data_IF_585549900502
#
_entry.id   IF_585549900502
#
_cell.length_a   1.000
_cell.length_b   1.000
_cell.length_c   1.000
_cell.angle_alpha   90.00
_cell.angle_beta   90.00
_cell.angle_gamma   90.00
#
_symmetry.space_group_name_H-M   'P 1'
#
loop_
_entity.id
_entity.type
_entity.pdbx_description
1 polymer ?
#
# COMPACT_ATOMS: atom_id res chain seq x y z
N UNK A 1 45.33 50.43 15.58
CA UNK A 1 43.93 50.87 15.70
C UNK A 1 42.98 50.31 14.76
N UNK A 2 42.41 49.46 14.69
CA UNK A 2 40.97 48.86 14.28
C UNK A 2 40.06 47.89 15.24
N UNK A 3 39.20 48.50 15.23
CA UNK A 3 37.92 48.01 16.27
C UNK A 3 37.62 46.39 15.23
N UNK A 4 37.73 45.37 16.02
CA UNK A 4 36.96 43.98 15.50
C UNK A 4 36.03 44.09 16.94
N UNK A 5 34.62 44.08 16.53
CA UNK A 5 33.48 44.31 16.73
C UNK A 5 32.81 42.49 17.28
N UNK A 6 32.58 42.30 18.51
CA UNK A 6 32.02 41.09 18.59
C UNK A 6 30.38 41.36 18.27
N UNK A 7 30.20 40.09 17.41
CA UNK A 7 28.84 39.75 17.00
C UNK A 7 27.93 38.66 17.71
N UNK A 8 28.19 38.80 19.23
CA UNK A 8 27.09 37.89 20.02
C UNK A 8 26.02 37.38 18.84
N UNK A 9 25.69 36.38 18.93
CA UNK A 9 24.40 35.49 18.25
C UNK A 9 24.09 35.32 18.92
N UNK A 10 23.16 35.24 20.27
CA UNK A 10 22.20 34.58 20.57
C UNK A 10 21.59 33.98 20.27
N UNK A 11 21.76 32.35 20.18
CA UNK A 11 20.75 31.25 19.84
C UNK A 11 19.41 31.50 20.76
N UNK A 12 18.51 31.92 20.32
CA UNK A 12 17.20 31.97 20.50
C UNK A 12 16.02 30.57 21.02
N UNK A 13 16.24 29.96 21.52
CA UNK A 13 15.07 28.63 21.68
C UNK A 13 13.64 28.64 21.02
N UNK A 14 13.38 28.35 20.18
CA UNK A 14 12.25 28.34 19.06
C UNK A 14 11.27 27.61 20.42
N UNK A 15 11.15 27.95 20.83
CA UNK A 15 9.31 27.00 21.35
C UNK A 15 8.57 27.01 20.31
N UNK A 16 8.31 26.34 19.63
CA UNK A 16 6.97 26.25 18.24
C UNK A 16 5.97 25.59 19.29
N UNK A 17 5.19 26.45 19.14
CA UNK A 17 3.65 26.45 19.60
C UNK A 17 2.73 27.02 18.94
N UNK A 18 2.89 26.12 17.85
CA UNK A 18 1.94 26.07 16.59
C UNK A 18 0.59 26.37 16.79
N UNK A 19 -0.11 27.38 16.61
CA UNK A 19 -0.92 28.03 16.45
C UNK A 19 -1.28 27.22 14.78
N UNK A 20 -1.81 26.64 14.37
CA UNK A 20 -2.38 25.79 13.62
C UNK A 20 -3.96 26.86 12.83
N UNK A 21 -3.84 27.75 12.95
CA UNK A 21 -5.41 28.51 11.79
C UNK A 21 -4.96 29.69 10.89
N UNK A 22 -3.49 29.54 10.36
CA UNK A 22 -3.19 30.04 8.90
C UNK A 22 -2.99 29.00 8.03
N UNK A 23 -3.36 27.50 7.76
CA UNK A 23 -3.51 27.27 6.83
C UNK A 23 -4.59 27.64 5.48
N UNK A 24 -4.28 27.87 4.80
CA UNK A 24 -4.97 28.43 3.73
C UNK A 24 -6.47 27.89 3.23
N UNK A 25 -7.60 28.01 3.21
CA UNK A 25 -9.23 27.80 3.16
C UNK A 25 -8.61 26.42 1.56
N UNK A 26 -8.72 25.61 1.70
CA UNK A 26 -8.64 24.55 0.35
C UNK A 26 -9.78 25.34 -0.32
N UNK A 27 -9.83 25.03 -2.11
CA UNK A 27 -10.10 25.64 -2.95
C UNK A 27 -11.56 24.42 -3.30
N UNK A 28 -11.32 23.59 -2.71
CA UNK A 28 -12.29 22.20 -2.82
C UNK A 28 -13.16 22.09 -1.54
N UNK A 29 -14.30 21.36 -2.23
CA UNK A 29 -15.27 20.78 -0.93
C UNK A 29 -15.75 21.86 -0.17
N UNK A 30 -15.78 22.87 -0.46
CA UNK A 30 -16.17 24.05 0.73
C UNK A 30 -14.84 24.26 2.12
N UNK A 31 -13.83 24.78 1.04
CA UNK A 31 -12.91 24.89 2.08
C UNK A 31 -12.44 23.24 3.25
N UNK A 32 -12.75 22.17 3.07
CA UNK A 32 -11.92 20.90 3.41
C UNK A 32 -11.29 19.88 2.58
N UNK A 33 -10.89 20.78 1.60
CA UNK A 33 -9.61 19.90 0.80
C UNK A 33 -10.41 18.52 -0.44
N UNK A 34 -9.29 17.57 -0.59
CA UNK A 34 -9.64 16.47 -1.30
C UNK A 34 -10.30 15.61 -0.74
N UNK A 35 -12.00 14.80 -1.26
CA UNK A 35 -12.65 14.26 -0.26
C UNK A 35 -11.74 12.48 -1.05
N UNK A 36 -11.47 11.89 0.31
CA UNK A 36 -10.74 10.45 -0.34
C UNK A 36 -11.55 9.47 0.66
N UNK A 37 -12.50 8.58 -0.58
CA UNK A 37 -13.21 7.29 -0.02
C UNK A 37 -12.11 6.05 0.31
N UNK A 38 -11.78 5.78 1.37
CA UNK A 38 -10.91 5.23 1.76
C UNK A 38 -11.54 3.53 2.19
N UNK A 39 -11.05 2.31 2.00
CA UNK A 39 -11.86 1.46 1.14
C UNK A 39 -10.64 0.19 2.19
N UNK A 40 -10.44 -0.90 3.12
CA UNK A 40 -9.93 -1.55 3.71
C UNK A 40 -10.36 -2.82 3.77
N UNK A 41 -9.77 -3.56 3.26
CA UNK A 41 -10.08 -5.53 2.92
C UNK A 41 -9.04 -5.66 3.75
N UNK A 42 -9.73 -6.51 5.20
CA UNK A 42 -8.54 -6.96 6.24
C UNK A 42 -8.20 -8.23 5.95
N UNK A 43 -7.11 -8.23 6.20
CA UNK A 43 -6.74 -9.91 6.12
C UNK A 43 -7.89 -10.91 6.91
N UNK A 44 -8.02 -12.06 6.49
CA UNK A 44 -8.64 -12.99 6.83
C UNK A 44 -8.32 -13.58 8.35
N UNK A 45 -9.53 -13.17 9.23
CA UNK A 45 -9.06 -13.95 10.40
C UNK A 45 -8.32 -15.36 10.53
N UNK A 46 -7.55 -16.55 11.09
CA UNK A 46 -7.07 -17.28 11.14
C UNK A 46 -7.91 -18.25 11.57
N UNK A 47 -8.53 -19.06 10.33
CA UNK A 47 -9.27 -20.64 10.74
C UNK A 47 -8.58 -20.76 11.91
N UNK A 48 -9.79 -21.45 13.23
CA UNK A 48 -9.26 -21.99 14.19
C UNK A 48 -9.38 -23.77 13.78
N UNK A 49 -8.30 -24.51 14.54
CA UNK A 49 -8.21 -26.06 13.61
C UNK A 49 -9.22 -26.37 13.57
N UNK A 50 -9.91 -27.09 12.69
CA UNK A 50 -10.95 -27.79 12.26
C UNK A 50 -12.48 -26.85 12.00
N UNK A 51 -12.00 -25.75 11.67
CA UNK A 51 -12.86 -24.37 11.29
C UNK A 51 -12.62 -24.30 9.65
N UNK A 52 -13.67 -24.66 8.81
CA UNK A 52 -14.05 -24.48 7.35
C UNK A 52 -14.69 -23.25 7.08
N UNK A 53 -13.88 -22.46 6.57
CA UNK A 53 -14.03 -21.18 5.67
C UNK A 53 -14.91 -21.67 4.45
N UNK A 54 -16.56 -21.18 4.97
CA UNK A 54 -17.43 -21.22 3.40
C UNK A 54 -16.53 -20.41 2.00
N UNK A 55 -16.68 -20.94 1.22
CA UNK A 55 -16.19 -20.86 -0.62
C UNK A 55 -16.05 -19.33 -0.58
N UNK A 56 -17.58 -18.60 -0.80
CA UNK A 56 -18.25 -17.73 -1.01
C UNK A 56 -18.03 -16.70 0.23
N UNK A 57 -17.30 -16.98 1.30
CA UNK A 57 -17.76 -16.02 2.11
C UNK A 57 -16.62 -14.53 2.43
N UNK A 58 -17.03 -13.46 1.76
CA UNK A 58 -16.30 -12.35 1.05
C UNK A 58 -16.22 -11.80 2.40
N UNK A 59 -14.74 -11.19 2.64
CA UNK A 59 -14.57 -10.36 3.72
C UNK A 59 -15.05 -9.30 3.54
N UNK A 60 -15.57 -8.97 5.15
CA UNK A 60 -16.31 -7.34 5.62
C UNK A 60 -15.24 -6.25 5.06
N UNK A 61 -15.41 -5.27 4.35
CA UNK A 61 -14.93 -4.19 3.67
C UNK A 61 -15.09 -3.11 4.67
N UNK A 62 -14.13 -2.41 5.44
CA UNK A 62 -14.42 -1.27 5.90
C UNK A 62 -14.46 -0.10 5.31
N UNK A 63 -15.09 0.92 4.95
CA UNK A 63 -15.28 2.27 4.36
C UNK A 63 -15.21 3.27 5.26
N UNK A 64 -14.78 4.20 4.71
CA UNK A 64 -14.59 5.64 5.67
C UNK A 64 -14.26 6.81 4.84
N UNK A 65 -14.76 8.25 5.20
CA UNK A 65 -14.56 8.99 4.02
C UNK A 65 -13.77 10.56 4.93
N UNK A 66 -12.46 11.02 4.32
CA UNK A 66 -12.04 11.54 4.76
C UNK A 66 -11.64 12.65 3.73
N UNK A 67 -11.64 14.10 3.98
CA UNK A 67 -11.15 15.35 3.76
C UNK A 67 -9.38 15.81 3.74
N UNK A 68 -9.00 16.35 2.97
CA UNK A 68 -7.36 16.10 3.15
C UNK A 68 -7.08 17.64 2.06
N UNK A 69 -6.36 18.68 2.73
CA UNK A 69 -6.23 19.72 1.29
C UNK A 69 -5.13 19.16 0.55
N UNK A 70 -5.28 19.70 -0.72
CA UNK A 70 -4.54 19.48 -1.60
C UNK A 70 -3.19 19.26 -1.94
N UNK A 71 -2.46 20.31 -0.88
CA UNK A 71 -1.02 20.64 -0.32
C UNK A 71 -0.58 19.87 0.19
N UNK A 72 -1.22 18.82 1.14
CA UNK A 72 -0.77 17.50 1.96
C UNK A 72 0.37 16.67 1.47
N UNK A 73 1.09 16.31 1.76
CA UNK A 73 1.68 15.03 1.37
C UNK A 73 1.34 13.97 1.23
N UNK A 74 1.97 13.11 0.35
CA UNK A 74 1.33 11.33 0.38
C UNK A 74 1.39 10.77 1.37
N UNK A 75 2.52 11.19 2.46
CA UNK A 75 2.48 10.79 3.90
C UNK A 75 1.47 10.87 4.76
N UNK A 76 0.89 12.49 4.48
CA UNK A 76 0.22 12.73 5.66
C UNK A 76 -1.31 12.57 5.28
N UNK A 77 -1.93 12.46 3.72
CA UNK A 77 -2.89 11.50 3.36
C UNK A 77 -2.74 10.21 3.90
N UNK A 78 -2.14 9.27 3.81
CA UNK A 78 -2.05 7.91 3.83
C UNK A 78 -1.85 7.98 5.60
N UNK A 79 -1.61 8.87 6.47
CA UNK A 79 -1.88 8.45 8.20
C UNK A 79 -3.05 8.95 8.18
N UNK A 80 -3.63 10.15 8.04
CA UNK A 80 -4.86 10.51 8.16
C UNK A 80 -6.35 9.04 7.60
N UNK A 81 -5.45 8.65 6.11
CA UNK A 81 -6.49 7.68 5.79
C UNK A 81 -6.62 6.22 7.35
N UNK A 82 -5.35 6.04 7.53
CA UNK A 82 -5.06 4.97 8.60
C UNK A 82 -5.89 5.41 9.97
N UNK A 83 -5.76 6.22 10.36
CA UNK A 83 -6.40 6.96 11.13
C UNK A 83 -8.08 6.75 11.34
N UNK A 84 -8.60 7.18 10.21
CA UNK A 84 -9.40 7.54 9.73
C UNK A 84 -10.15 5.46 10.30
N UNK A 85 -9.40 4.62 9.41
CA UNK A 85 -10.12 3.13 9.49
C UNK A 85 -10.09 3.02 11.25
N UNK A 86 -9.65 3.14 11.92
CA UNK A 86 -9.10 3.07 13.06
C UNK A 86 -10.14 1.07 13.30
N UNK A 87 -8.54 1.12 12.34
CA UNK A 87 -7.97 -0.62 12.43
C UNK A 87 -6.71 -1.17 13.43
N UNK A 88 -6.91 -2.04 13.98
CA UNK A 88 -6.16 -2.35 15.19
C UNK A 88 -4.67 -3.37 14.52
N UNK A 89 -4.82 -3.96 13.36
CA UNK A 89 -4.01 -3.95 12.55
C UNK A 89 -3.04 -3.06 11.66
N UNK A 90 -1.82 -3.12 12.46
CA UNK A 90 -0.84 -2.01 12.23
C UNK A 90 -0.70 -2.09 10.66
N UNK A 91 -1.45 -1.05 9.87
CA UNK A 91 -0.58 -0.68 8.45
C UNK A 91 0.49 -0.06 8.39
N UNK A 92 1.73 -0.76 8.18
CA UNK A 92 3.07 0.26 8.72
C UNK A 92 3.50 0.19 7.12
N UNK A 93 3.88 1.62 6.78
CA UNK A 93 4.46 2.51 5.89
C UNK A 93 5.11 3.30 6.09
N UNK A 94 5.93 3.57 4.84
CA UNK A 94 7.08 4.87 5.16
C UNK A 94 7.40 4.91 3.63
N UNK A 95 7.51 6.02 3.46
CA UNK A 95 7.97 6.84 2.40
C UNK A 95 9.42 7.43 2.36
N UNK A 96 10.15 6.27 1.29
CA UNK A 96 11.76 6.77 1.47
C UNK A 96 12.03 7.14 -0.28
N UNK A 97 12.68 8.64 -0.22
CA UNK A 97 13.41 8.73 -1.90
C UNK A 97 12.00 8.88 -2.67
N UNK A 98 10.85 9.39 -2.36
CA UNK A 98 9.75 9.44 -3.24
C UNK A 98 8.83 7.86 -3.57
N UNK A 99 9.25 6.58 -3.14
CA UNK A 99 9.00 5.46 -2.98
C UNK A 99 8.40 4.77 -2.10
N UNK A 100 6.92 4.70 -2.23
CA UNK A 100 6.30 4.07 -0.89
C UNK A 100 6.10 2.60 -0.44
N UNK A 101 6.72 2.55 0.68
CA UNK A 101 7.16 1.07 1.05
C UNK A 101 6.53 0.96 2.32
N UNK A 102 5.19 -0.21 1.33
CA UNK A 102 4.63 -0.53 2.75
C UNK A 102 4.51 -2.45 2.59
N UNK A 103 4.78 -2.94 4.18
CA UNK A 103 5.46 -3.96 4.63
C UNK A 103 3.79 -4.70 4.37
N UNK A 104 2.60 -4.88 5.08
CA UNK A 104 1.42 -5.92 5.10
C UNK A 104 0.03 -5.63 4.38
N UNK A 105 0.41 -4.48 3.47
CA UNK A 105 -0.63 -3.96 2.42
C UNK A 105 -0.26 -3.04 1.10
N UNK A 106 -1.04 -3.75 -0.05
CA UNK A 106 -0.91 -2.68 -1.22
C UNK A 106 -1.74 -1.76 -1.13
N UNK A 107 -1.57 -0.58 -1.91
CA UNK A 107 -2.82 0.38 -1.89
C UNK A 107 -3.22 0.57 -3.53
N UNK A 108 -4.26 0.66 -4.02
CA UNK A 108 -4.59 1.25 -5.45
C UNK A 108 -5.51 2.43 -5.31
N UNK A 109 -5.76 3.46 -6.22
CA UNK A 109 -6.65 4.05 -6.13
C UNK A 109 -7.30 4.63 -7.59
N UNK A 110 -8.59 4.97 -7.11
CA UNK A 110 -9.76 5.36 -8.88
C UNK A 110 -10.16 6.49 -8.52
N UNK A 111 -10.51 7.32 -9.80
CA UNK A 111 -11.06 8.52 -9.82
C UNK A 111 -12.33 8.21 -10.34
N UNK A 112 -13.48 8.66 -9.95
CA UNK A 112 -14.61 8.08 -10.09
C UNK A 112 -15.25 9.27 -11.41
N UNK A 113 -15.59 8.16 -13.00
CA UNK A 113 -15.63 8.94 -13.92
C UNK A 113 -14.35 9.30 -14.83
N UNK A 114 -13.65 8.09 -14.67
CA UNK A 114 -12.41 8.53 -15.63
C UNK A 114 -11.85 6.91 -15.75
N UNK A 115 -10.57 7.48 -17.14
CA UNK A 115 -10.22 5.75 -16.81
C UNK A 115 -9.33 5.09 -15.86
N UNK A 116 -8.84 6.12 -14.83
CA UNK A 116 -8.15 5.24 -14.04
C UNK A 116 -8.96 4.95 -12.96
N UNK A 117 -8.73 3.83 -12.80
CA UNK A 117 -9.46 2.34 -12.18
C UNK A 117 -8.05 1.53 -12.02
N UNK A 118 -8.53 1.31 -10.64
CA UNK A 118 -7.38 0.39 -9.69
C UNK A 118 -5.86 -0.01 -10.34
N UNK A 119 -5.74 1.74 -10.30
CA UNK A 119 -3.95 2.27 -10.43
C UNK A 119 -3.59 1.92 -9.43
N UNK A 120 -1.84 1.52 -8.92
CA UNK A 120 -1.24 0.70 -8.09
C UNK A 120 -0.43 1.92 -7.33
N UNK A 121 -0.93 2.47 -6.47
CA UNK A 121 0.43 3.62 -5.95
C UNK A 121 1.17 2.97 -4.90
N UNK A 122 2.79 3.57 -5.81
CA UNK A 122 3.75 3.07 -5.20
C UNK A 122 4.85 4.03 -5.28
N UNK A 123 4.49 5.26 -5.52
CA UNK A 123 5.61 6.02 -6.01
C UNK A 123 4.84 7.54 -5.60
N UNK A 124 5.09 9.01 -5.17
CA UNK A 124 5.04 10.14 -5.01
C UNK A 124 4.10 10.38 -6.27
N UNK A 125 4.97 10.34 -7.29
CA UNK A 125 4.57 10.31 -8.79
C UNK A 125 3.45 10.23 -9.25
N UNK A 126 3.02 8.89 -8.90
CA UNK A 126 1.47 8.37 -8.69
C UNK A 126 0.42 9.35 -7.69
N UNK A 127 1.51 9.87 -6.85
CA UNK A 127 0.33 10.35 -5.79
C UNK A 127 -0.09 11.96 -6.63
N UNK A 128 1.03 12.49 -7.17
CA UNK A 128 0.71 13.75 -7.91
C UNK A 128 -0.08 13.59 -9.25
N UNK A 129 0.32 12.45 -9.57
CA UNK A 129 -0.46 12.37 -11.64
C UNK A 129 -2.00 11.98 -10.45
N UNK A 130 -2.69 11.48 -9.59
CA UNK A 130 -3.90 11.00 -9.15
C UNK A 130 -4.01 12.44 -8.71
N UNK A 131 -3.77 13.45 -7.95
CA UNK A 131 -4.10 14.76 -7.47
C UNK A 131 -3.97 15.57 -8.83
N UNK A 132 -3.55 15.57 -9.65
CA UNK A 132 -3.81 16.48 -10.59
C UNK A 132 -4.77 15.55 -11.54
N UNK A 133 -5.23 14.86 -11.83
CA UNK A 133 -6.36 13.93 -12.50
C UNK A 133 -7.85 14.69 -11.82
N UNK A 134 -7.82 14.13 -10.43
CA UNK A 134 -8.84 14.60 -9.36
C UNK A 134 -9.22 15.94 -8.85
N UNK A 135 -8.25 17.07 -9.35
CA UNK A 135 -8.44 18.19 -9.24
C UNK A 135 -8.81 19.09 -10.35
N UNK A 136 -8.91 18.52 -11.57
CA UNK A 136 -9.52 18.95 -12.66
C UNK A 136 -11.11 18.16 -12.91
N UNK A 137 -11.57 18.02 -11.92
CA UNK A 137 -12.80 17.83 -11.41
C UNK A 137 -13.86 18.74 -10.54
N UNK A 138 -15.33 18.80 -11.22
CA UNK A 138 -15.86 19.83 -10.32
C UNK A 138 -16.03 19.49 -8.50
N UNK A 139 -16.04 18.05 -8.37
CA UNK A 139 -15.75 17.75 -7.09
C UNK A 139 -14.63 16.78 -6.58
N UNK A 140 -13.59 17.09 -6.72
CA UNK A 140 -12.63 16.31 -6.67
C UNK A 140 -12.64 14.72 -5.44
N UNK A 141 -12.87 13.64 -5.62
CA UNK A 141 -13.27 12.51 -5.49
C UNK A 141 -12.12 11.16 -5.81
N UNK A 142 -11.27 11.10 -4.83
CA UNK A 142 -10.33 9.37 -5.10
C UNK A 142 -10.94 8.63 -4.21
N UNK A 143 -10.91 7.37 -4.85
CA UNK A 143 -11.08 6.05 -4.00
C UNK A 143 -9.68 5.61 -3.55
N UNK A 144 -9.56 5.35 -2.25
CA UNK A 144 -7.66 4.29 -1.99
C UNK A 144 -8.84 2.86 -1.47
N UNK A 145 -8.22 1.91 -2.14
CA UNK A 145 -8.26 0.82 -1.63
C UNK A 145 -7.14 -0.11 -1.11
N UNK A 146 -7.16 -0.24 0.29
CA UNK A 146 -5.98 -1.34 0.92
C UNK A 146 -6.30 -2.30 0.99
N UNK A 147 -5.35 -3.38 0.90
CA UNK A 147 -5.60 -4.55 0.36
C UNK A 147 -4.54 -5.57 1.43
N UNK A 148 -4.57 -5.86 2.44
CA UNK A 148 -3.80 -6.39 3.32
C UNK A 148 -3.82 -7.63 2.71
N UNK A 149 -2.47 -8.04 2.82
CA UNK A 149 -2.17 -9.67 2.51
C UNK A 149 -0.85 -9.73 3.59
N UNK A 150 -0.61 -11.37 3.88
CA UNK A 150 -0.21 -11.82 4.82
C UNK A 150 1.37 -11.93 4.56
N UNK A 151 1.83 -11.39 5.68
CA UNK A 151 3.66 -11.42 5.68
C UNK A 151 4.13 -13.16 5.54
N UNK A 152 4.64 -13.16 4.65
CA UNK A 152 5.57 -14.70 4.93
C UNK A 152 6.64 -14.75 6.15
N UNK A 153 6.04 -14.60 7.29
CA UNK A 153 7.02 -14.86 8.01
C UNK A 153 8.22 -15.61 7.91
N UNK A 154 9.40 -15.22 7.82
CA UNK A 154 10.73 -15.52 7.98
C UNK A 154 10.90 -17.04 8.80
N UNK A 155 10.57 -17.95 8.12
CA UNK A 155 10.77 -19.54 9.01
C UNK A 155 12.12 -20.05 9.11
N UNK A 156 12.76 -18.92 9.66
CA UNK A 156 14.26 -19.54 9.60
C UNK A 156 14.57 -20.18 10.84
N UNK A 157 14.77 -21.50 10.88
CA UNK A 157 15.32 -22.50 12.02
C UNK A 157 13.91 -23.38 12.18
N UNK A 158 13.89 -24.44 11.55
CA UNK A 158 13.73 -25.47 12.19
C UNK A 158 13.78 -26.49 11.10
N UNK A 159 14.98 -27.45 10.89
CA UNK A 159 15.44 -28.73 9.95
C UNK A 159 14.22 -29.40 10.28
N UNK A 160 13.09 -29.35 9.53
CA UNK A 160 11.85 -30.18 9.44
C UNK A 160 11.23 -29.65 8.17
N UNK A 161 11.30 -30.74 6.89
CA UNK A 161 11.14 -30.06 5.62
C UNK A 161 10.09 -29.01 5.20
N UNK A 162 10.53 -28.25 4.56
CA UNK A 162 9.61 -27.39 4.08
C UNK A 162 8.05 -27.14 3.55
N UNK A 163 6.95 -27.53 4.22
CA UNK A 163 5.81 -27.38 3.92
C UNK A 163 5.38 -26.21 3.45
N UNK A 164 6.59 -26.00 1.90
CA UNK A 164 6.13 -25.18 0.94
C UNK A 164 4.51 -25.00 1.00
N UNK A 165 4.01 -23.73 0.79
CA UNK A 165 2.71 -24.05 -0.37
C UNK A 165 3.14 -24.50 -1.13
N UNK A 166 2.35 -25.55 -1.52
CA UNK A 166 3.25 -25.61 -3.00
C UNK A 166 2.31 -25.48 -3.69
N UNK A 167 3.49 -24.85 -4.81
CA UNK A 167 3.36 -24.38 -5.69
C UNK A 167 2.89 -25.76 -6.52
N UNK A 168 1.58 -26.04 -6.93
CA UNK A 168 1.59 -26.99 -7.61
C UNK A 168 2.25 -27.27 -8.58
N UNK A 169 3.10 -28.47 -8.67
CA UNK A 169 3.94 -28.82 -9.50
C UNK A 169 2.81 -29.06 -10.71
N UNK A 170 3.60 -28.01 -11.45
CA UNK A 170 2.56 -28.12 -12.70
C UNK A 170 2.73 -29.57 -13.41
N UNK A 171 1.13 -29.75 -13.36
CA UNK A 171 1.16 -31.11 -14.17
C UNK A 171 2.22 -31.17 -15.05
N UNK A 172 3.01 -32.25 -15.69
CA UNK A 172 3.41 -32.38 -16.84
C UNK A 172 2.74 -32.14 -17.90
N UNK A 173 1.78 -32.12 -18.19
CA UNK A 173 0.41 -31.83 -18.85
C UNK A 173 -0.09 -29.72 -18.99
N UNK A 174 -0.04 -28.87 -17.66
CA UNK A 174 -0.21 -27.81 -17.92
C UNK A 174 1.87 -27.24 -18.60
N UNK A 175 2.57 -27.63 -18.37
CA UNK A 175 3.83 -26.99 -18.91
C UNK A 175 3.60 -27.25 -20.12
N UNK A 176 3.68 -28.53 -20.84
CA UNK A 176 2.91 -28.73 -22.17
C UNK A 176 2.14 -27.82 -22.80
N UNK A 177 0.96 -27.48 -21.95
CA UNK A 177 -0.23 -26.47 -22.51
C UNK A 177 0.47 -24.88 -22.48
N UNK A 178 1.17 -24.85 -21.19
CA UNK A 178 1.80 -23.15 -22.06
C UNK A 178 2.62 -23.19 -22.48
N UNK A 179 3.61 -24.42 -22.91
CA UNK A 179 4.80 -24.20 -24.06
C UNK A 179 3.77 -23.99 -25.36
N UNK A 180 2.31 -24.65 -25.35
CA UNK A 180 1.96 -25.11 -26.60
C UNK A 180 1.15 -23.56 -26.79
N UNK A 181 0.97 -22.81 -25.76
CA UNK A 181 0.28 -21.37 -25.84
C UNK A 181 1.30 -20.54 -26.22
N UNK A 182 2.36 -20.55 -26.00
CA UNK A 182 3.34 -19.75 -25.78
C UNK A 182 3.91 -19.46 -27.66
N UNK A 183 3.79 -20.62 -28.59
CA UNK A 183 4.54 -21.41 -29.60
C UNK A 183 3.18 -20.66 -30.50
N UNK A 184 1.78 -20.95 -30.14
CA UNK A 184 0.72 -20.07 -30.69
C UNK A 184 0.45 -18.78 -30.71
N UNK A 185 1.10 -18.31 -29.61
CA UNK A 185 1.43 -16.71 -29.33
C UNK A 185 2.13 -15.88 -30.64
N UNK A 186 3.40 -16.68 -30.62
CA UNK A 186 4.38 -15.77 -31.19
C UNK A 186 4.02 -16.47 -32.74
N UNK A 187 3.39 -17.70 -33.21
CA UNK A 187 2.76 -17.75 -34.94
C UNK A 187 1.84 -16.35 -35.11
N UNK A 188 1.26 -16.56 -33.92
CA UNK A 188 -0.42 -15.76 -34.69
C UNK A 188 -0.53 -14.39 -33.90
N UNK A 189 0.82 -13.35 -33.98
CA UNK A 189 1.07 -12.22 -33.91
C UNK A 189 0.87 -11.07 -35.08
N UNK A 190 -0.12 -10.60 -34.53
CA UNK A 190 -0.99 -9.56 -35.38
C UNK A 190 -0.14 -8.61 -36.32
N UNK A 191 0.30 -8.57 -37.73
CA UNK A 191 0.74 -7.24 -37.73
C UNK A 191 0.33 -6.31 -38.48
N UNK A 192 -0.79 -6.51 -38.67
CA UNK A 192 -2.00 -5.28 -39.26
C UNK A 192 -2.42 -4.37 -38.64
N UNK A 193 -2.15 -3.07 -38.53
CA UNK A 193 -2.16 -1.79 -37.59
C UNK A 193 -3.50 -1.53 -37.81
N UNK A 194 -4.78 -1.96 -38.50
CA UNK A 194 -6.40 -2.00 -38.82
C UNK A 194 -6.85 -2.81 -37.50
N UNK A 195 -5.74 -4.30 -36.61
CA UNK A 195 -6.68 -5.00 -36.36
C UNK A 195 -6.07 -4.66 -34.59
N UNK A 196 -7.21 -4.44 -33.49
CA UNK A 196 -7.28 -4.19 -32.30
C UNK A 196 -6.50 -4.81 -31.72
N UNK A 197 -6.11 -6.27 -31.45
CA UNK A 197 -5.85 -7.52 -31.15
C UNK A 197 -4.28 -7.70 -31.60
N UNK A 198 -3.40 -7.76 -30.41
CA UNK A 198 -2.00 -8.27 -31.11
C UNK A 198 -1.58 -10.00 -31.17
N UNK A 199 -2.87 -10.71 -30.91
CA UNK A 199 -2.99 -11.99 -31.37
C UNK A 199 -4.24 -12.31 -32.04
N UNK A 200 -4.00 -12.88 -33.84
CA UNK A 200 -5.24 -12.80 -34.73
C UNK A 200 -4.93 -13.94 -35.11
N UNK A 201 -5.98 -14.91 -35.46
CA UNK A 201 -6.02 -15.95 -36.86
C UNK A 201 -7.08 -15.25 -38.04
N UNK A 202 -6.55 -15.58 -39.09
CA UNK A 202 -7.20 -15.69 -40.20
C UNK A 202 -7.88 -16.41 -40.58
N UNK A 203 -8.65 -16.44 -40.26
CA UNK A 203 -10.03 -17.83 -40.62
C UNK A 203 -10.43 -18.02 -41.56
N UNK A 204 -10.24 -16.99 -43.03
CA UNK A 204 -10.79 -17.26 -44.01
C UNK A 204 -10.14 -16.34 -45.28
N UNK A 205 -10.53 -17.03 -46.70
CA UNK A 205 -9.54 -16.19 -47.72
C UNK A 205 -10.22 -14.75 -48.25
N UNK A 206 -11.43 -13.88 -46.86
CA UNK A 206 -11.81 -13.17 -47.34
C UNK A 206 -10.87 -12.42 -46.39
N UNK A 207 -9.58 -12.74 -45.45
CA UNK A 207 -8.81 -12.04 -44.63
C UNK A 207 -9.63 -11.46 -43.38
N UNK A 208 -10.98 -12.18 -42.71
CA UNK A 208 -10.95 -11.14 -41.80
C UNK A 208 -10.23 -12.27 -40.55
N UNK A 209 -10.08 -10.93 -39.76
CA UNK A 209 -9.50 -11.28 -38.32
C UNK A 209 -10.18 -12.04 -37.38
N UNK A 210 -9.98 -13.07 -36.61
CA UNK A 210 -10.48 -13.69 -35.27
C UNK A 210 -9.21 -12.92 -34.06
N UNK A 211 -9.84 -12.60 -33.44
CA UNK A 211 -9.07 -11.76 -32.25
C UNK A 211 -8.95 -13.41 -30.96
N UNK A 212 -7.71 -13.77 -30.86
CA UNK A 212 -7.37 -14.63 -30.29
C UNK A 212 -7.09 -14.28 -28.49
N UNK A 213 -8.66 -14.23 -27.51
CA UNK A 213 -8.43 -14.50 -26.45
C UNK A 213 -7.73 -15.36 -25.49
N UNK A 214 -7.31 -15.33 -24.61
CA UNK A 214 -6.64 -16.64 -23.96
C UNK A 214 -7.68 -17.76 -23.79
N UNK A 215 -8.88 -17.35 -23.61
CA UNK A 215 -9.89 -18.90 -23.99
C UNK A 215 -9.60 -19.71 -25.36
N UNK A 216 -9.12 -18.99 -26.62
CA UNK A 216 -8.90 -19.60 -27.62
C UNK A 216 -7.84 -19.95 -27.68
N UNK A 217 -6.59 -19.35 -27.28
CA UNK A 217 -5.32 -20.53 -27.12
C UNK A 217 -5.15 -21.43 -25.91
N UNK A 218 -6.10 -21.50 -25.28
CA UNK A 218 -6.43 -22.97 -24.06
C UNK A 218 -6.91 -23.85 -24.58
N UNK A 219 -8.20 -23.73 -25.72
CA UNK A 219 -8.76 -24.38 -26.28
C UNK A 219 -8.27 -25.30 -27.47
N UNK A 220 -7.27 -24.63 -27.99
CA UNK A 220 -6.52 -25.02 -29.47
C UNK A 220 -5.31 -25.81 -28.77
N UNK A 221 -4.62 -25.07 -27.96
CA UNK A 221 -3.65 -26.04 -26.91
C UNK A 221 -4.36 -27.39 -26.91
N UNK A 222 -5.08 -27.37 -25.93
CA UNK A 222 -5.74 -28.37 -25.41
C UNK A 222 -6.37 -29.65 -26.27
N UNK A 223 -6.55 -28.76 -27.38
CA UNK A 223 -7.33 -29.87 -28.85
C UNK A 223 -6.20 -30.40 -29.09
N UNK A 224 -4.90 -29.69 -29.42
CA UNK A 224 -3.97 -29.90 -30.45
C UNK A 224 -3.19 -31.22 -29.30
N UNK A 225 -2.87 -30.64 -27.63
CA UNK A 225 -2.61 -31.74 -27.10
C UNK A 225 -3.24 -33.08 -27.30
N UNK A 226 -4.64 -33.29 -26.88
CA UNK A 226 -5.82 -34.34 -27.40
C UNK A 226 -5.61 -35.38 -28.52
N UNK A 227 -4.75 -34.29 -29.72
CA UNK A 227 -4.41 -35.41 -30.59
C UNK A 227 -5.92 -35.24 -31.54
N UNK A 228 -6.81 -34.27 -31.80
CA UNK A 228 -7.60 -34.59 -32.51
C UNK A 228 -7.41 -33.65 -34.21
N UNK A 229 -7.89 -35.02 -34.63
CA UNK A 229 -7.60 -35.14 -35.71
C UNK A 229 -7.92 -33.59 -37.01
N UNK A 230 -7.01 -33.47 -37.64
CA UNK A 230 -6.97 -32.04 -38.09
C UNK A 230 -7.01 -30.47 -37.57
N UNK A 231 -6.69 -31.13 -36.14
CA UNK A 231 -6.34 -29.95 -35.61
C UNK A 231 -4.73 -29.54 -35.24
N UNK A 232 -4.14 -28.48 -35.86
CA UNK A 232 -2.11 -28.49 -36.13
C UNK A 232 -2.15 -26.86 -35.85
N UNK A 233 -0.95 -26.77 -36.15
CA UNK A 233 -0.66 -24.72 -35.79
C UNK A 233 -1.69 -24.45 -36.91
N UNK A 234 -1.89 -24.55 -37.63
CA UNK A 234 -2.52 -23.60 -39.23
C UNK A 234 -4.07 -23.95 -38.80
N UNK A 235 -4.71 -25.37 -38.46
CA UNK A 235 -6.11 -25.51 -38.71
C UNK A 235 -6.53 -25.32 -36.93
N UNK A 236 -6.93 -24.48 -36.25
CA UNK A 236 -7.84 -24.49 -35.20
C UNK A 236 -8.63 -25.69 -35.25
N UNK A 237 -9.52 -26.15 -33.53
CA UNK A 237 -10.66 -27.00 -33.85
C UNK A 237 -11.77 -26.35 -34.33
N UNK A 238 -12.14 -27.30 -34.85
CA UNK A 238 -13.66 -27.01 -35.47
C UNK A 238 -14.59 -26.22 -34.58
N UNK A 239 -14.25 -25.82 -33.46
CA UNK A 239 -15.56 -24.89 -32.59
C UNK A 239 -15.77 -23.71 -33.06
N UNK A 240 -17.22 -23.06 -33.28
CA UNK A 240 -17.78 -21.96 -33.54
C UNK A 240 -16.95 -20.38 -33.13
N UNK A 241 -16.51 -21.15 -32.23
CA UNK A 241 -15.58 -19.61 -31.14
C UNK A 241 -14.34 -19.56 -32.43
N UNK A 242 -13.57 -20.46 -33.18
CA UNK A 242 -13.19 -20.10 -34.42
C UNK A 242 -13.34 -20.21 -35.36
N UNK A 243 -14.94 -19.64 -35.65
CA UNK A 243 -15.43 -19.53 -36.93
C UNK A 243 -16.19 -17.87 -37.00
N UNK A 244 -15.49 -17.28 -38.12
CA UNK A 244 -15.54 -15.81 -37.90
C UNK A 244 -17.17 -15.62 -37.85
N UNK A 245 -17.97 -14.84 -37.36
CA UNK A 245 -19.04 -14.75 -37.23
C UNK A 245 -19.88 -14.04 -38.06
N UNK A 246 -20.21 -14.72 -39.39
CA UNK A 246 -20.96 -14.11 -40.26
C UNK A 246 -22.02 -13.25 -40.02
N UNK A 247 -21.97 -11.84 -40.05
CA UNK A 247 -22.85 -11.16 -39.53
C UNK A 247 -22.44 -10.42 -38.26
N UNK A 248 -21.64 -9.82 -37.77
CA UNK A 248 -21.19 -9.62 -36.66
C UNK A 248 -21.65 -8.03 -36.99
N UNK A 249 -22.22 -7.33 -37.60
CA UNK A 249 -22.73 -5.90 -37.88
C UNK A 249 -23.66 -5.95 -37.16
N UNK A 250 -23.87 -6.72 -36.13
CA UNK A 250 -25.20 -6.77 -34.97
C UNK A 250 -24.65 -6.05 -34.10
N UNK A 251 -24.30 -4.70 -33.89
CA UNK A 251 -24.29 -4.33 -32.11
C UNK A 251 -25.44 -4.37 -31.03
N UNK A 252 -26.43 -5.13 -31.33
CA UNK A 252 -27.53 -5.97 -31.03
C UNK A 252 -27.12 -6.59 -29.39
N UNK A 253 -26.58 -7.40 -29.85
CA UNK A 253 -26.03 -8.47 -28.15
C UNK A 253 -25.77 -7.16 -27.36
N UNK A 254 -24.89 -6.44 -26.88
CA UNK A 254 -24.85 -5.10 -25.98
C UNK A 254 -26.23 -4.66 -25.76
N UNK A 255 -26.94 -4.06 -26.64
CA UNK A 255 -28.39 -3.79 -26.40
C UNK A 255 -29.22 -4.66 -25.90
N UNK A 256 -28.96 -6.02 -26.28
CA UNK A 256 -29.99 -6.43 -25.69
C UNK A 256 -29.53 -7.18 -23.85
N UNK A 257 -28.11 -7.38 -24.40
CA UNK A 257 -27.35 -7.71 -22.56
C UNK A 257 -28.48 -6.50 -21.52
N UNK A 258 -28.20 -5.11 -21.93
CA UNK A 258 -28.62 -3.70 -21.69
C UNK A 258 -30.15 -3.79 -21.50
N UNK A 259 -31.01 -4.17 -22.37
CA UNK A 259 -32.44 -4.90 -22.23
C UNK A 259 -32.76 -5.89 -21.37
N UNK A 260 -31.77 -6.94 -21.32
CA UNK A 260 -32.43 -7.66 -20.06
C UNK A 260 -32.28 -7.20 -18.54
N UNK A 261 -31.27 -6.45 -18.36
CA UNK A 261 -30.73 -6.01 -17.26
C UNK A 261 -31.33 -5.02 -17.26
N UNK A 262 -32.37 -4.24 -18.09
CA UNK A 262 -32.90 -3.04 -17.26
C UNK A 262 -34.56 -3.48 -17.06
N UNK A 263 -35.20 -4.78 -17.80
CA UNK A 263 -36.13 -5.40 -17.68
C UNK A 263 -36.18 -6.59 -16.17
N UNK A 264 -35.64 -6.92 -15.68
CA UNK A 264 -34.75 -7.88 -14.48
C UNK A 264 -35.09 -6.62 -13.45
N UNK A 265 -34.50 -5.69 -13.63
CA UNK A 265 -34.59 -3.93 -12.44
C UNK A 265 -35.65 -3.78 -12.51
N UNK A 266 -36.69 -3.96 -13.71
CA UNK A 266 -38.03 -3.12 -13.26
C UNK A 266 -39.63 -4.43 -13.04
N UNK A 267 -38.66 -5.63 -13.00
CA UNK A 267 -39.41 -6.76 -12.22
C UNK A 267 -39.33 -6.60 -10.44
N UNK A 268 -38.48 -6.25 -10.50
CA UNK A 268 -38.34 -6.50 -9.15
C UNK A 268 -38.01 -5.30 -7.90
N UNK A 269 -39.16 -4.10 -8.59
CA UNK A 269 -39.89 -2.56 -8.24
C UNK A 269 -40.84 -2.79 -7.17
N UNK A 270 -41.42 -4.30 -7.52
CA UNK A 270 -42.61 -4.77 -7.05
C UNK A 270 -42.96 -4.88 -5.93
N UNK A 271 -43.55 -4.34 -4.73
CA UNK A 271 -43.60 -5.02 -3.08
C UNK A 271 -42.12 -4.50 -2.67
N UNK A 272 -42.17 -3.17 -1.68
CA UNK A 272 -41.25 -3.31 -0.77
C UNK A 272 -42.52 -2.43 0.65
N UNK A 273 -42.65 -2.92 1.19
CA UNK A 273 -43.45 -2.26 2.14
C UNK A 273 -42.61 -1.13 2.81
N UNK A 274 -43.51 0.26 3.09
CA UNK A 274 -43.28 1.30 3.91
C UNK A 274 -42.72 1.20 5.22
N UNK A 275 -41.74 0.92 5.47
CA UNK A 275 -41.11 1.38 6.81
C UNK A 275 -40.69 2.95 7.43
N UNK A 276 -42.21 2.85 8.11
CA UNK A 276 -42.39 4.79 8.99
C UNK A 276 -41.20 4.16 10.01
N UNK A 277 -40.25 5.13 9.98
CA UNK A 277 -39.51 4.56 11.31
C UNK A 277 -39.49 6.12 11.92
N UNK A 278 -40.53 5.95 13.08
CA UNK A 278 -41.26 6.65 13.83
C UNK A 278 -39.49 7.62 15.12
N UNK A 279 -39.17 8.09 14.80
CA UNK A 279 -38.30 9.25 15.38
C UNK A 279 -38.81 9.85 17.03
N UNK A 280 -38.83 9.22 17.93
CA UNK A 280 -39.09 9.49 19.19
C UNK A 280 -37.55 9.53 19.71
N UNK A 281 -36.69 10.23 19.96
CA UNK A 281 -35.31 10.45 20.30
C UNK A 281 -35.73 11.46 21.58
N UNK A 282 -36.15 11.49 22.29
CA UNK A 282 -36.57 12.14 23.49
C UNK A 282 -35.29 11.62 25.17
N UNK A 283 -34.56 10.41 24.75
CA UNK A 283 -34.21 9.60 25.88
C UNK A 283 -32.56 10.14 25.77
N UNK A 284 -32.14 10.26 24.40
CA UNK A 284 -30.32 10.27 24.57
C UNK A 284 -29.72 11.66 25.11
N UNK A 285 -30.35 12.92 25.78
CA UNK A 285 -29.78 14.08 25.80
C UNK A 285 -29.18 13.34 27.24
N UNK A 286 -29.58 12.54 27.77
CA UNK A 286 -29.24 12.46 29.89
C UNK A 286 -27.91 12.19 29.51
N UNK A 287 -27.40 11.45 28.63
CA UNK A 287 -26.10 10.60 28.89
C UNK A 287 -24.48 11.49 28.80
N UNK A 288 -24.63 12.93 28.29
CA UNK A 288 -24.21 13.44 28.18
C UNK A 288 -23.50 14.51 29.37
N UNK A 289 -24.25 14.45 30.20
CA UNK A 289 -23.76 15.42 31.68
C UNK A 289 -22.59 14.92 32.52
N UNK A 290 -21.11 15.89 32.37
CA UNK A 290 -20.30 15.22 32.87
C UNK A 290 -21.13 15.75 34.64
N UNK A 291 -20.87 14.90 35.80
CA UNK A 291 -20.69 15.15 37.32
C UNK A 291 -19.26 15.32 37.40
N UNK A 292 -19.25 16.64 37.39
CA UNK A 292 -18.25 17.18 38.23
C UNK A 292 -18.47 17.73 39.87
N UNK A 293 -18.29 16.22 40.75
CA UNK A 293 -18.46 16.57 42.13
C UNK A 293 -16.66 16.88 42.68
N UNK A 294 -16.67 17.94 42.90
CA UNK A 294 -16.17 18.09 43.92
C UNK A 294 -15.42 17.66 45.03
N UNK A 295 -14.45 16.84 45.24
CA UNK A 295 -13.74 15.96 46.44
C UNK A 295 -11.95 17.22 47.09
N UNK A 296 -12.45 17.76 47.63
CA UNK A 296 -11.68 17.64 49.44
C UNK A 296 -10.21 17.56 49.17
N UNK A 297 -9.74 18.57 50.10
CA UNK A 297 -7.87 19.03 50.00
C UNK A 297 -7.87 17.71 50.85
N UNK A 298 -6.50 17.01 51.56
CA UNK A 298 -6.03 16.15 52.19
C UNK A 298 -3.97 16.36 51.99
N UNK A 299 -3.45 16.24 53.05
CA UNK A 299 -2.52 17.12 53.40
C UNK A 299 -1.20 16.75 53.15
N UNK A 300 -0.10 17.27 52.79
CA UNK A 300 1.10 17.54 52.73
C UNK A 300 1.97 17.00 53.24
N UNK A 301 2.44 15.82 52.62
CA UNK A 301 3.54 15.03 53.64
C UNK A 301 4.77 15.54 52.37
N UNK A 302 6.02 15.52 53.90
CA UNK A 302 7.24 16.70 52.87
C UNK A 302 7.72 15.03 52.72
N UNK A 303 8.77 14.81 51.15
CA UNK A 303 9.53 14.30 50.71
C UNK A 303 10.75 14.23 51.29
N UNK A 304 11.43 12.80 51.55
CA UNK A 304 12.52 12.87 51.76
C UNK A 304 13.72 13.55 50.85
N UNK A 305 15.23 13.65 51.25
CA UNK A 305 15.86 13.69 50.33
C UNK A 305 16.68 13.29 49.51
N UNK A 306 15.87 13.99 47.82
CA UNK A 306 16.59 12.97 46.91
C UNK A 306 17.74 12.65 47.11
N UNK A 307 18.61 11.39 46.44
CA UNK A 307 20.01 11.62 46.52
C UNK A 307 20.62 12.31 45.26
N UNK A 308 21.40 13.48 45.25
CA UNK A 308 21.87 14.15 44.17
C UNK A 308 22.74 13.33 43.16
N UNK A 309 21.76 13.28 42.01
CA UNK A 309 22.30 12.49 40.83
C UNK A 309 23.70 13.13 40.67
N UNK A 310 24.73 12.05 39.99
CA UNK A 310 25.87 12.91 39.79
C UNK A 310 25.77 13.26 38.33
N UNK A 311 25.84 15.10 38.31
CA UNK A 311 25.66 15.48 36.67
C UNK A 311 26.03 14.68 35.52
N UNK A 312 25.18 14.60 34.46
CA UNK A 312 26.00 13.67 33.56
C UNK A 312 27.18 14.41 32.57
N UNK A 313 28.22 13.09 32.91
CA UNK A 313 29.36 13.77 32.13
C UNK A 313 29.30 14.06 30.93
N UNK A 314 29.27 15.09 30.48
CA UNK A 314 29.36 15.49 29.00
C UNK A 314 30.71 14.72 28.11
N UNK A 315 29.85 13.95 27.18
CA UNK A 315 31.17 13.45 26.38
C UNK A 315 32.31 13.78 25.61
N UNK A 316 33.27 13.47 25.42
CA UNK A 316 34.28 13.74 24.99
C UNK A 316 33.98 14.09 23.54
N UNK A 317 34.29 15.27 22.95
CA UNK A 317 33.89 15.70 21.49
C UNK A 317 35.09 14.67 20.68
N UNK A 318 35.13 13.61 19.91
CA UNK A 318 35.98 13.00 19.41
C UNK A 318 35.26 12.49 17.40
N UNK A 319 35.97 12.74 17.06
CA UNK A 319 35.97 11.99 15.31
C UNK A 319 35.15 10.64 15.09
N UNK A 320 34.94 10.51 14.04
CA UNK A 320 34.06 9.15 14.05
C UNK A 320 35.08 8.12 13.94
N UNK A 321 36.08 8.41 13.08
CA UNK A 321 37.41 7.65 13.12
C UNK A 321 38.11 7.07 14.37
N UNK A 322 38.16 8.04 15.04
CA UNK A 322 38.66 7.89 16.87
C UNK A 322 37.94 7.31 17.27
N UNK A 323 36.73 7.22 17.21
CA UNK A 323 35.13 7.04 18.03
C UNK A 323 35.41 5.18 17.71
N UNK A 324 35.49 5.12 16.39
CA UNK A 324 35.67 3.38 15.95
C UNK A 324 37.03 2.62 16.37
N UNK A 325 37.65 3.28 16.01
CA UNK A 325 39.49 3.00 16.47
C UNK A 325 39.45 2.83 18.49
N UNK A 326 38.55 3.38 19.37
CA UNK A 326 38.80 3.56 20.20
C UNK A 326 37.72 2.62 20.57
N UNK A 327 36.75 1.86 20.24
CA UNK A 327 35.59 0.89 20.15
C UNK A 327 35.95 -0.82 19.67
N UNK A 328 37.27 -0.41 19.38
CA UNK A 328 37.54 -1.22 18.62
C UNK A 328 36.55 -1.79 17.10
N UNK A 329 35.85 -1.38 16.82
CA UNK A 329 35.20 -1.67 15.58
C UNK A 329 35.93 -1.81 14.54
N UNK A 330 35.22 -2.86 13.68
CA UNK A 330 34.73 -3.41 12.23
C UNK A 330 35.75 -2.06 11.28
N UNK A 331 36.59 -2.17 11.19
CA UNK A 331 36.92 -0.95 9.55
C UNK A 331 36.20 -0.47 8.36
N UNK A 332 35.53 -1.68 8.25
CA UNK A 332 33.91 -1.70 7.31
C UNK A 332 32.78 -1.46 7.61
N UNK A 333 32.98 -0.88 9.30
CA UNK A 333 31.56 -0.19 9.80
C UNK A 333 31.93 1.25 9.06
N UNK A 334 33.31 1.56 9.60
CA UNK A 334 33.64 3.38 9.64
C UNK A 334 33.59 3.30 8.03
N UNK A 335 34.07 3.15 7.15
CA UNK A 335 34.10 3.34 5.23
C UNK A 335 32.36 3.79 5.25
N UNK A 336 31.36 2.49 5.62
CA UNK A 336 29.89 2.51 5.48
C UNK A 336 29.33 3.47 6.45
N UNK A 337 29.56 4.19 7.30
CA UNK A 337 29.11 5.13 7.92
C UNK A 337 29.41 6.62 7.32
N UNK A 338 30.94 6.82 6.84
CA UNK A 338 31.32 7.40 6.29
C UNK A 338 30.49 8.07 4.74
N UNK A 339 29.87 7.13 4.67
CA UNK A 339 28.76 7.10 2.94
C UNK A 339 27.73 8.34 3.70
N UNK A 340 27.31 7.66 5.15
CA UNK A 340 26.07 8.48 5.73
C UNK A 340 26.52 9.54 5.83
N UNK A 341 27.95 9.85 5.71
CA UNK A 341 27.98 11.69 6.14
C UNK A 341 27.94 12.23 7.55
N UNK A 342 28.32 10.75 8.60
CA UNK A 342 28.08 11.06 9.91
C UNK A 342 29.77 11.68 10.74
N UNK A 343 29.41 12.99 10.69
CA UNK A 343 30.32 13.88 10.95
C UNK A 343 31.46 13.04 12.28
N UNK A 344 30.28 12.46 13.70
CA UNK A 344 30.83 12.38 14.82
C UNK A 344 29.73 11.30 15.64
N UNK A 345 30.38 10.78 16.70
CA UNK A 345 28.93 9.72 17.39
C UNK A 345 27.83 9.87 18.00
N UNK A 346 28.15 11.96 18.27
CA UNK A 346 26.83 12.18 18.48
C UNK A 346 25.56 12.02 17.96
N UNK A 347 26.13 11.79 16.30
CA UNK A 347 24.78 11.78 15.71
C UNK A 347 24.13 10.73 15.99
N UNK A 348 24.73 9.48 16.08
CA UNK A 348 24.23 8.19 16.02
C UNK A 348 22.61 7.95 16.59
N UNK A 349 22.43 8.98 17.54
CA UNK A 349 21.56 8.96 18.91
C UNK A 349 20.28 9.31 17.43
N UNK A 350 20.22 10.01 16.73
CA UNK A 350 19.30 10.54 16.05
C UNK A 350 19.06 9.53 14.86
N UNK A 351 19.84 8.82 14.30
CA UNK A 351 19.79 7.51 13.23
C UNK A 351 19.22 6.46 13.40
N UNK A 352 18.01 6.24 12.74
CA UNK A 352 17.21 4.85 13.32
C UNK A 352 17.76 3.92 12.74
N UNK A 353 17.39 2.45 13.92
CA UNK A 353 17.64 1.39 13.57
C UNK A 353 17.90 0.99 12.00
N UNK A 354 16.41 1.15 11.64
CA UNK A 354 16.05 0.93 10.25
C UNK A 354 16.99 1.10 9.12
N UNK A 355 17.55 2.53 9.40
CA UNK A 355 18.47 3.68 8.02
C UNK A 355 19.83 2.34 8.33
N UNK A 356 20.26 2.10 9.46
CA UNK A 356 21.38 1.11 9.66
C UNK A 356 21.54 -0.05 9.28
N UNK A 357 20.16 -0.71 9.14
CA UNK A 357 20.53 -2.38 8.67
C UNK A 357 19.95 -2.49 7.06
N UNK A 358 20.16 -1.10 6.37
CA UNK A 358 20.41 -1.08 4.93
C UNK A 358 21.56 -1.33 4.48
N UNK A 359 22.79 -0.30 5.70
CA UNK A 359 24.25 -0.66 5.16
C UNK A 359 24.64 -1.58 6.07
N UNK A 360 24.38 -2.25 7.10
CA UNK A 360 25.18 -2.75 8.03
C UNK A 360 24.58 -4.12 8.36
N UNK A 361 25.16 -5.09 8.59
CA UNK A 361 24.57 -6.36 9.27
C UNK A 361 24.28 -5.86 10.24
N UNK A 362 22.94 -7.13 10.77
CA UNK A 362 22.62 -6.78 12.17
C UNK A 362 23.64 -6.85 13.02
N UNK A 363 24.18 -8.07 13.47
CA UNK A 363 26.00 -8.16 13.92
C UNK A 363 26.50 -6.50 14.10
N UNK A 364 27.05 -6.06 12.85
CA UNK A 364 27.73 -4.77 13.25
C UNK A 364 26.77 -3.24 13.58
N UNK A 365 25.91 -3.72 13.49
CA UNK A 365 24.55 -2.29 13.90
C UNK A 365 24.48 -2.80 15.83
N UNK A 366 24.41 -4.09 16.51
CA UNK A 366 24.50 -4.20 17.38
C UNK A 366 25.51 -4.08 18.28
N UNK A 367 26.88 -4.55 17.23
CA UNK A 367 28.22 -3.50 18.32
C UNK A 367 28.11 -2.69 17.87
N UNK A 368 28.13 -1.69 17.06
CA UNK A 368 27.59 -0.23 16.92
C UNK A 368 27.16 0.51 17.98
N UNK A 369 25.71 0.05 18.43
CA UNK A 369 24.80 0.46 19.05
C UNK A 369 25.39 0.11 20.76
N UNK A 370 26.20 -0.78 21.06
CA UNK A 370 27.15 -1.20 22.42
C UNK A 370 28.10 -0.29 22.30
N UNK A 371 28.71 -0.09 21.17
CA UNK A 371 29.60 1.26 20.96
C UNK A 371 29.43 2.83 21.62
N UNK A 372 28.16 3.00 21.24
CA UNK A 372 27.75 4.23 21.74
C UNK A 372 27.27 3.97 23.12
N UNK A 373 26.49 3.45 23.88
CA UNK A 373 26.16 3.27 25.00
C UNK A 373 27.28 3.25 25.91
N UNK A 374 28.61 2.52 25.70
CA UNK A 374 29.62 2.63 26.48
C UNK A 374 30.22 4.04 26.18
N UNK A 375 30.54 4.66 25.18
CA UNK A 375 30.51 6.55 24.74
C UNK A 375 30.04 7.15 25.83
N UNK A 376 28.59 6.87 25.70
CA UNK A 376 27.66 7.98 26.39
C UNK A 376 28.26 7.58 27.97
N UNK A 377 28.32 6.47 28.33
CA UNK A 377 29.30 6.27 30.01
C UNK A 377 30.01 6.61 29.98
N UNK A 378 30.91 7.19 29.37
CA UNK A 378 32.40 7.78 29.36
C UNK A 378 33.70 6.49 29.17
N UNK A 379 32.95 5.39 29.10
CA UNK A 379 34.14 4.24 28.82
C UNK A 379 34.62 4.18 27.85
N UNK A 380 34.74 4.81 27.00
CA UNK A 380 35.37 5.23 25.48
C UNK A 380 35.68 6.74 25.56
N UNK A 381 36.87 6.70 25.46
CA UNK A 381 37.61 8.10 26.14
C UNK A 381 38.70 8.58 25.05
#
# INVERSE_FOLDING_TARGET
>A
MSDVGDNDMAVGDSQYTGNHDDNPESQYNNGKGVRYHVSLVPLAPPLKKGEKRRKNKKVETINRTIYVHEEESLADVLEAAIKAIDYDGKLLFKVVAKDLHASNFTIKWSITHTDFKNMQLTTTDHFDEMLSEAVLKATPAVKLDFVEFELEEDKNDSDDEPSTSKKRKLTDEEELMAEMISQLKAAYNCSDKRCTSPTCYLGNANGDHVCLTPIHLNTWASAKLAGIEGVDFEHPPADRMFQPVEGADDVDDIALLARRRTQANQANKSTTPSITINNDFAGLAQLFRPDHAATALAPTHQPAPTPRIPSPVKPLQMSFAAFCLAANLPIDISAKLEILEIAGPHLLEFIENSVLDQYLSVRNCAALRYAESQWKKGLIG
#
